data_IF_159001333293
#
_entry.id   IF_159001333293
#
_cell.length_a   1.000
_cell.length_b   1.000
_cell.length_c   1.000
_cell.angle_alpha   90.00
_cell.angle_beta   90.00
_cell.angle_gamma   90.00
#
_symmetry.space_group_name_H-M   'P 1'
#
loop_
_entity.id
_entity.type
_entity.pdbx_description
1 polymer ?
#
# COMPACT_ATOMS: atom_id res chain seq x y z
N UNK A 1 42.26 28.63 13.23
CA UNK A 1 43.00 28.09 13.69
C UNK A 1 44.37 29.05 13.30
N UNK A 2 45.04 29.80 14.10
CA UNK A 2 46.02 31.03 13.59
C UNK A 2 47.27 30.12 13.90
N UNK A 3 48.18 30.33 12.88
CA UNK A 3 49.68 29.49 13.54
C UNK A 3 50.62 30.99 13.14
N UNK A 4 50.96 31.62 14.02
CA UNK A 4 52.30 32.32 13.90
C UNK A 4 53.47 32.11 13.61
N UNK A 5 53.73 32.03 12.36
CA UNK A 5 55.34 31.99 12.13
C UNK A 5 56.28 32.51 12.18
N UNK A 6 57.17 32.49 13.22
CA UNK A 6 58.29 33.59 12.82
C UNK A 6 59.20 32.97 12.27
N UNK A 7 59.38 33.57 11.12
CA UNK A 7 60.69 33.13 10.08
C UNK A 7 62.00 34.41 10.92
N UNK A 8 63.08 33.74 11.56
CA UNK A 8 64.04 34.07 11.47
C UNK A 8 65.07 33.89 10.49
N UNK A 9 65.64 34.87 9.88
CA UNK A 9 66.06 34.66 8.89
C UNK A 9 67.77 35.60 9.04
N UNK A 10 68.76 34.37 9.85
CA UNK A 10 69.74 35.49 10.54
C UNK A 10 70.66 35.53 9.11
N UNK A 11 71.56 36.10 8.60
CA UNK A 11 72.25 36.32 7.58
C UNK A 11 73.14 37.68 8.33
N UNK A 12 74.45 36.88 8.64
CA UNK A 12 75.33 37.89 9.39
C UNK A 12 75.53 38.98 8.36
N UNK A 13 75.79 40.05 9.37
CA UNK A 13 76.68 41.26 8.90
C UNK A 13 75.74 42.96 9.64
N UNK A 14 76.21 43.47 10.20
CA UNK A 14 75.64 44.83 10.88
C UNK A 14 74.35 45.59 10.65
N UNK A 15 73.80 45.60 11.95
CA UNK A 15 73.04 46.87 12.37
C UNK A 15 71.40 46.02 12.11
N UNK A 16 70.81 45.28 13.09
CA UNK A 16 69.43 45.07 13.44
C UNK A 16 68.33 45.95 13.21
N UNK A 17 68.00 45.69 12.22
CA UNK A 17 66.80 46.58 12.12
C UNK A 17 65.37 44.90 11.92
N UNK A 18 64.79 45.24 12.81
CA UNK A 18 63.49 44.51 13.48
C UNK A 18 62.17 44.90 12.25
N UNK A 19 62.38 44.27 11.56
CA UNK A 19 61.38 43.91 10.43
C UNK A 19 60.28 42.87 10.88
N UNK A 20 59.25 43.32 11.44
CA UNK A 20 58.17 42.48 11.77
C UNK A 20 57.37 42.47 11.03
N UNK A 21 56.98 41.22 9.95
CA UNK A 21 56.60 41.14 8.97
C UNK A 21 54.58 40.91 9.37
N UNK A 22 53.55 41.13 10.04
CA UNK A 22 52.71 40.54 10.51
C UNK A 22 51.58 40.57 9.44
N UNK A 23 51.23 39.28 9.01
CA UNK A 23 50.03 38.74 7.59
C UNK A 23 49.07 38.01 8.14
N UNK A 24 48.11 38.66 8.34
CA UNK A 24 46.68 37.86 8.42
C UNK A 24 46.34 36.99 7.08
N UNK A 25 45.89 35.87 7.03
CA UNK A 25 45.98 35.28 5.96
C UNK A 25 44.39 34.98 6.07
N UNK A 26 43.28 35.82 5.15
CA UNK A 26 41.90 35.28 5.28
C UNK A 26 41.50 34.11 4.41
N UNK A 27 41.33 33.29 5.11
CA UNK A 27 40.54 32.27 3.94
C UNK A 27 39.38 32.33 3.81
N UNK A 28 38.59 32.42 3.23
CA UNK A 28 37.14 33.07 3.24
C UNK A 28 36.64 31.74 2.63
N UNK A 29 36.03 30.86 2.87
CA UNK A 29 35.59 29.00 1.93
C UNK A 29 34.58 29.62 1.48
N UNK A 30 34.29 30.25 0.27
CA UNK A 30 32.78 30.63 -0.55
C UNK A 30 32.46 29.66 -0.96
N UNK A 31 33.11 28.40 -1.62
CA UNK A 31 32.23 27.23 -1.82
C UNK A 31 31.08 27.05 -0.93
N UNK A 32 31.36 26.95 0.19
CA UNK A 32 30.43 26.91 1.92
C UNK A 32 28.89 27.21 1.41
N UNK A 33 29.00 28.90 0.39
CA UNK A 33 28.18 29.60 0.86
C UNK A 33 27.18 29.06 -0.41
N UNK A 34 27.32 28.37 -1.44
CA UNK A 34 27.03 27.83 -2.54
C UNK A 34 26.70 26.48 -2.61
N UNK A 35 27.17 25.53 -2.10
CA UNK A 35 26.49 24.45 -1.64
C UNK A 35 25.59 24.79 -0.58
N UNK A 36 25.31 25.22 0.43
CA UNK A 36 24.48 25.29 1.29
C UNK A 36 23.08 25.85 0.94
N UNK A 37 23.02 26.62 -0.73
CA UNK A 37 21.85 27.14 -0.77
C UNK A 37 21.16 25.70 -1.91
N UNK A 38 22.22 25.19 -2.41
CA UNK A 38 21.45 23.83 -3.32
C UNK A 38 21.23 22.98 -1.99
N UNK A 39 21.80 22.20 -0.86
CA UNK A 39 21.01 21.05 -0.08
C UNK A 39 20.28 21.62 0.34
N UNK A 40 19.78 22.92 0.05
CA UNK A 40 18.51 23.25 1.08
C UNK A 40 17.35 23.38 -0.13
N UNK A 41 17.60 23.50 -1.53
CA UNK A 41 16.89 23.18 -2.20
C UNK A 41 16.52 21.58 -2.68
N UNK A 42 17.51 20.64 -2.60
CA UNK A 42 17.68 19.32 -2.46
C UNK A 42 16.44 19.14 -0.95
N UNK A 43 17.00 19.38 -0.30
CA UNK A 43 15.95 19.06 1.18
C UNK A 43 14.56 19.42 0.59
N UNK A 44 14.26 20.37 -0.15
CA UNK A 44 13.04 21.19 -0.50
C UNK A 44 12.68 20.26 -1.67
N UNK A 45 13.10 19.56 -2.29
CA UNK A 45 12.46 18.43 -3.38
C UNK A 45 12.46 17.91 -2.97
N UNK A 46 13.51 16.42 -1.95
CA UNK A 46 13.23 15.55 -1.09
C UNK A 46 12.03 15.47 -0.12
N UNK A 47 11.42 16.69 0.35
CA UNK A 47 10.35 16.87 1.21
C UNK A 47 8.86 16.63 0.42
N UNK A 48 8.95 17.08 -0.94
CA UNK A 48 8.08 18.17 -2.20
C UNK A 48 7.48 16.29 -2.63
N UNK A 49 8.84 15.29 -2.29
CA UNK A 49 8.47 14.28 -2.99
C UNK A 49 7.90 12.93 -2.47
N UNK A 50 8.26 13.00 -0.46
CA UNK A 50 8.18 12.76 0.42
C UNK A 50 6.19 12.90 0.37
N UNK A 51 5.67 14.08 0.36
CA UNK A 51 4.94 14.65 0.38
C UNK A 51 3.91 13.81 -0.59
N UNK A 52 4.16 13.89 -2.17
CA UNK A 52 4.04 13.20 -3.03
C UNK A 52 3.41 11.81 -2.98
N UNK A 53 4.63 10.88 -2.38
CA UNK A 53 4.45 9.96 -2.07
C UNK A 53 3.33 9.32 -1.06
N UNK A 54 3.39 9.94 0.34
CA UNK A 54 2.51 10.35 1.19
C UNK A 54 1.38 10.10 0.73
N UNK A 55 0.89 11.21 0.13
CA UNK A 55 -0.71 11.28 -0.46
C UNK A 55 -0.91 10.29 -1.60
N UNK A 56 -0.25 9.83 -2.35
CA UNK A 56 -0.71 9.11 -3.27
C UNK A 56 -0.38 7.81 -2.49
N UNK A 57 -0.06 7.82 -1.51
CA UNK A 57 0.16 6.01 -0.56
C UNK A 57 -1.86 6.21 0.21
N UNK A 58 -1.99 7.33 0.54
CA UNK A 58 -3.36 7.59 1.25
C UNK A 58 -4.29 7.85 0.44
N UNK A 59 -4.34 8.16 -0.72
CA UNK A 59 -4.94 7.96 -2.01
C UNK A 59 -5.46 6.69 -2.54
N UNK A 60 -4.31 5.65 -2.81
CA UNK A 60 -4.46 4.27 -2.96
C UNK A 60 -4.90 3.28 -1.92
N UNK A 61 -4.47 3.45 -0.34
CA UNK A 61 -4.95 2.90 0.04
C UNK A 61 -6.75 3.10 0.65
N UNK A 62 -7.07 4.55 0.24
CA UNK A 62 -8.64 4.83 0.43
C UNK A 62 -9.01 4.06 -0.64
N UNK A 63 -8.59 3.92 -2.10
CA UNK A 63 -9.56 3.48 -3.06
C UNK A 63 -9.59 2.13 -2.81
N UNK A 64 -8.73 1.36 -2.44
CA UNK A 64 -8.67 -0.14 -2.14
C UNK A 64 -9.94 -0.35 -0.92
N UNK A 65 -9.93 0.33 0.47
CA UNK A 65 -10.86 0.24 1.19
C UNK A 65 -11.76 0.11 0.30
N UNK A 66 -12.43 1.64 -0.44
CA UNK A 66 -13.47 1.70 -0.83
C UNK A 66 -13.95 0.30 -2.07
N UNK A 67 -13.06 0.03 -2.68
CA UNK A 67 -13.48 -1.48 -3.59
C UNK A 67 -13.61 -2.77 -2.79
N UNK A 68 -12.78 -2.73 -1.78
CA UNK A 68 -13.28 -4.03 -0.35
C UNK A 68 -14.78 -4.07 -0.01
N UNK A 69 -14.76 -1.99 0.43
CA UNK A 69 -16.52 -2.42 0.70
C UNK A 69 -17.40 -2.69 -0.08
N UNK A 70 -17.27 -1.94 -1.56
CA UNK A 70 -18.06 -2.51 -2.03
C UNK A 70 -18.05 -4.12 -3.06
N UNK A 71 -17.07 -4.92 -2.40
CA UNK A 71 -16.94 -6.18 -2.66
C UNK A 71 -17.69 -6.85 -1.64
N UNK A 72 -17.61 -6.09 -0.35
CA UNK A 72 -18.60 -6.89 0.72
C UNK A 72 -19.48 -6.98 0.53
N UNK A 73 -20.16 -5.27 -0.01
CA UNK A 73 -22.00 -5.12 -0.14
C UNK A 73 -22.39 -6.12 -1.05
N UNK A 74 -21.60 -6.62 -2.20
CA UNK A 74 -22.01 -7.57 -3.27
C UNK A 74 -22.00 -9.09 -3.30
N UNK A 75 -21.03 -9.48 -2.26
CA UNK A 75 -21.45 -10.78 -1.72
C UNK A 75 -22.42 -11.04 -0.47
N UNK A 76 -22.78 -9.70 -0.28
CA UNK A 76 -24.35 -9.88 1.18
C UNK A 76 -25.12 -9.79 0.22
N UNK A 77 -25.23 -9.32 -1.19
CA UNK A 77 -26.47 -9.13 -2.01
C UNK A 77 -26.79 -11.05 -2.91
N UNK A 78 -25.10 -11.27 -2.90
CA UNK A 78 -24.83 -12.45 -3.68
C UNK A 78 -25.99 -13.72 -2.57
N UNK A 79 -25.31 -13.62 -1.43
CA UNK A 79 -25.25 -14.38 -0.41
C UNK A 79 -27.12 -14.78 -0.28
N UNK A 80 -27.84 -13.50 -0.53
CA UNK A 80 -29.32 -13.42 -0.09
C UNK A 80 -29.88 -13.82 -1.28
N UNK A 81 -29.55 -13.83 -2.35
CA UNK A 81 -29.74 -13.97 -3.89
C UNK A 81 -29.38 -15.90 -3.88
N UNK A 82 -28.52 -16.26 -3.38
CA UNK A 82 -28.29 -17.65 -3.09
C UNK A 82 -29.43 -18.26 -2.20
N UNK A 83 -29.57 -17.70 -1.50
CA UNK A 83 -30.72 -18.40 -0.37
C UNK A 83 -31.71 -18.57 -0.75
N UNK A 84 -32.31 -17.36 -1.96
CA UNK A 84 -33.81 -17.93 -2.91
C UNK A 84 -33.31 -19.03 -3.70
N UNK A 85 -32.36 -18.90 -4.06
CA UNK A 85 -31.95 -19.75 -5.19
C UNK A 85 -31.89 -21.30 -4.50
N UNK A 86 -31.58 -21.89 -4.01
CA UNK A 86 -31.43 -23.04 -2.95
C UNK A 86 -32.58 -23.48 -2.59
N UNK A 87 -33.53 -22.54 -2.10
CA UNK A 87 -35.03 -22.83 -1.57
C UNK A 87 -36.27 -23.22 -2.54
N UNK A 88 -35.64 -22.77 -3.87
CA UNK A 88 -36.30 -23.31 -5.03
C UNK A 88 -35.52 -24.44 -5.72
N UNK A 89 -34.34 -24.34 -5.46
CA UNK A 89 -33.95 -25.77 -6.10
C UNK A 89 -34.38 -26.55 -5.27
N UNK A 90 -34.16 -26.58 -4.06
CA UNK A 90 -35.06 -27.71 -3.26
C UNK A 90 -36.35 -28.06 -3.47
N UNK A 91 -37.23 -27.11 -4.03
CA UNK A 91 -38.39 -27.44 -3.93
C UNK A 91 -38.77 -28.20 -5.15
N UNK A 92 -37.81 -27.64 -5.87
CA UNK A 92 -37.98 -28.69 -7.41
C UNK A 92 -37.81 -29.89 -7.46
N UNK A 93 -36.34 -30.01 -6.50
CA UNK A 93 -35.73 -31.69 -6.34
C UNK A 93 -37.09 -32.61 -5.44
N UNK A 94 -37.76 -31.85 -4.53
CA UNK A 94 -38.78 -32.53 -3.91
C UNK A 94 -39.99 -32.51 -4.81
N UNK A 95 -39.96 -32.32 -5.96
CA UNK A 95 -41.00 -32.19 -6.55
C UNK A 95 -40.67 -33.30 -7.96
N UNK A 96 -39.44 -33.43 -7.92
CA UNK A 96 -38.96 -34.30 -8.73
C UNK A 96 -38.88 -35.57 -8.18
N UNK A 97 -38.80 -35.86 -6.60
CA UNK A 97 -38.74 -37.17 -5.98
C UNK A 97 -40.13 -37.75 -5.72
N UNK A 98 -41.42 -36.80 -5.96
CA UNK A 98 -42.63 -36.88 -5.65
C UNK A 98 -42.84 -37.41 -7.49
N UNK A 99 -42.70 -37.15 -8.21
CA UNK A 99 -42.84 -37.37 -9.82
C UNK A 99 -41.93 -38.72 -9.70
N UNK A 100 -41.26 -39.13 -9.55
CA UNK A 100 -40.45 -40.60 -9.09
C UNK A 100 -41.37 -41.36 -8.93
N UNK A 101 -41.87 -41.19 -7.65
CA UNK A 101 -42.41 -42.02 -6.77
C UNK A 101 -43.78 -42.57 -7.46
N UNK A 102 -44.09 -41.69 -8.38
CA UNK A 102 -45.52 -41.77 -9.09
C UNK A 102 -45.04 -42.37 -10.47
N UNK A 103 -43.96 -42.64 -10.99
CA UNK A 103 -43.27 -43.23 -12.21
C UNK A 103 -43.44 -41.87 -13.31
N UNK A 104 -43.50 -40.88 -12.95
CA UNK A 104 -43.53 -39.83 -14.37
C UNK A 104 -42.12 -38.96 -14.73
N UNK A 105 -41.28 -39.57 -13.91
CA UNK A 105 -39.80 -38.60 -14.80
C UNK A 105 -39.08 -40.40 -14.21
N UNK A 106 -37.71 -40.27 -14.85
CA UNK A 106 -36.69 -41.21 -14.71
C UNK A 106 -35.92 -41.07 -13.15
N UNK A 107 -34.81 -42.12 -12.86
CA UNK A 107 -33.79 -41.19 -12.03
C UNK A 107 -33.05 -40.69 -12.35
N UNK A 108 -32.51 -40.93 -13.40
CA UNK A 108 -31.38 -39.73 -13.99
C UNK A 108 -31.73 -38.17 -13.96
N UNK A 109 -33.33 -37.64 -14.28
CA UNK A 109 -33.71 -36.65 -13.92
C UNK A 109 -33.61 -36.37 -12.62
N UNK A 110 -33.92 -37.50 -11.32
CA UNK A 110 -33.73 -36.62 -10.07
C UNK A 110 -32.23 -35.96 -9.64
N UNK A 111 -31.55 -37.27 -9.91
CA UNK A 111 -30.16 -36.77 -10.13
C UNK A 111 -29.46 -35.24 -10.66
N UNK A 112 -30.07 -34.92 -12.10
CA UNK A 112 -29.62 -34.08 -11.99
C UNK A 112 -30.44 -32.75 -11.33
N UNK A 113 -31.71 -32.85 -10.77
CA UNK A 113 -31.90 -32.12 -10.02
C UNK A 113 -31.05 -31.86 -8.59
N UNK A 114 -30.78 -32.52 -7.93
CA UNK A 114 -30.17 -33.39 -6.51
C UNK A 114 -28.79 -32.49 -6.94
N UNK A 115 -28.19 -32.64 -8.15
CA UNK A 115 -26.34 -32.40 -8.61
C UNK A 115 -26.59 -30.33 -8.92
N UNK A 116 -27.81 -30.07 -9.16
CA UNK A 116 -28.12 -28.53 -9.42
C UNK A 116 -28.12 -28.18 -7.89
N UNK A 117 -28.75 -28.70 -6.96
CA UNK A 117 -29.38 -28.07 -5.73
C UNK A 117 -27.92 -28.22 -5.15
N UNK A 118 -26.91 -29.23 -5.48
CA UNK A 118 -25.79 -29.13 -4.85
C UNK A 118 -24.88 -28.27 -5.65
N UNK A 119 -24.97 -27.58 -6.58
CA UNK A 119 -24.22 -27.11 -7.38
C UNK A 119 -24.52 -25.50 -6.50
N UNK A 120 -25.74 -25.23 -6.61
CA UNK A 120 -26.97 -23.93 -5.90
C UNK A 120 -25.70 -23.91 -4.27
N UNK A 121 -25.57 -24.74 -3.44
CA UNK A 121 -25.21 -24.64 -2.19
C UNK A 121 -23.59 -24.46 -2.59
N UNK A 122 -23.08 -25.17 -3.41
CA UNK A 122 -21.05 -24.98 -3.56
C UNK A 122 -21.27 -23.36 -3.86
N UNK A 123 -21.93 -22.78 -4.85
CA UNK A 123 -21.63 -21.45 -5.44
C UNK A 123 -21.93 -20.63 -4.09
N UNK A 124 -23.04 -20.86 -3.25
CA UNK A 124 -22.98 -19.93 -2.01
C UNK A 124 -21.92 -19.95 -1.10
N UNK A 125 -21.35 -21.51 -0.65
CA UNK A 125 -20.07 -21.69 0.21
C UNK A 125 -18.85 -21.07 -0.89
N UNK A 126 -18.81 -20.35 -1.79
CA UNK A 126 -17.87 -19.96 -2.50
C UNK A 126 -18.18 -18.46 -2.38
N UNK A 127 -19.09 -18.16 -2.41
CA UNK A 127 -19.41 -16.26 -1.90
C UNK A 127 -19.58 -16.22 -0.20
N UNK A 128 -19.74 -16.87 0.36
CA UNK A 128 -19.46 -16.96 2.03
C UNK A 128 -17.65 -17.13 1.94
N UNK A 129 -17.16 -17.63 1.29
CA UNK A 129 -15.54 -18.07 2.00
C UNK A 129 -14.90 -16.13 0.77
N UNK A 130 -15.56 -15.72 0.16
CA UNK A 130 -15.38 -14.38 -0.78
C UNK A 130 -15.65 -13.19 0.09
N UNK A 131 -16.61 -13.18 0.79
CA UNK A 131 -17.47 -12.18 1.62
C UNK A 131 -16.21 -12.03 2.65
N UNK A 132 -16.00 -13.42 3.99
CA UNK A 132 -15.19 -13.40 4.75
C UNK A 132 -13.56 -12.62 4.29
N UNK A 133 -12.92 -13.07 3.04
CA UNK A 133 -11.55 -12.34 2.64
C UNK A 133 -11.84 -11.17 2.22
N UNK A 134 -12.63 -10.63 1.67
CA UNK A 134 -13.24 -9.35 1.48
C UNK A 134 -13.44 -8.34 2.51
N UNK A 135 -13.58 -9.03 4.04
CA UNK A 135 -14.23 -8.30 5.25
C UNK A 135 -12.32 -8.56 5.80
N UNK A 136 -11.62 -9.71 5.62
CA UNK A 136 -10.31 -9.67 6.27
C UNK A 136 -9.51 -8.65 5.48
N UNK A 137 -9.46 -8.67 4.63
CA UNK A 137 -8.77 -7.79 3.48
C UNK A 137 -8.94 -6.29 3.50
N UNK A 138 -10.06 -5.69 4.06
CA UNK A 138 -10.81 -4.71 4.37
C UNK A 138 -9.95 -4.30 6.03
N UNK A 139 -10.29 -5.55 6.70
CA UNK A 139 -9.22 -5.02 8.16
C UNK A 139 -7.77 -4.65 8.10
N UNK A 140 -7.37 -5.53 7.42
CA UNK A 140 -5.89 -4.75 6.85
C UNK A 140 -5.79 -4.00 6.86
N UNK A 141 -6.40 -3.55 5.63
CA UNK A 141 -5.73 -1.95 4.84
C UNK A 141 -6.33 -0.36 5.62
N UNK A 142 -7.44 -1.07 6.93
CA UNK A 142 -7.58 -0.12 8.07
C UNK A 142 -6.40 -0.23 9.16
N UNK A 143 -6.08 -1.46 9.26
CA UNK A 143 -5.27 -1.28 10.73
C UNK A 143 -3.99 -1.45 10.19
N UNK A 144 -3.18 -1.47 8.90
CA UNK A 144 -2.11 -1.54 8.39
C UNK A 144 -1.90 0.51 8.57
N UNK A 145 -2.54 0.77 8.38
CA UNK A 145 -2.15 3.24 8.73
C UNK A 145 -1.56 3.10 10.48
#
# INVERSE_FOLDING_TARGET
MVIPGLIFEDMMGRKGSWNALAGVKFTWNVGALYTHKNDQNELKLQRAQTENLRNAFLFNNRLEQLQQQEAIQRYEKLMKSDDEIIALRTRVRKAAESKLAHGLIDSNRLVQEINQENAAKTQQSIHEINLLKAQSDLKYTVNGL
#
